data_IF_870710243374
#
_entry.id   IF_870710243374
#
_cell.length_a   1.000
_cell.length_b   1.000
_cell.length_c   1.000
_cell.angle_alpha   90.00
_cell.angle_beta   90.00
_cell.angle_gamma   90.00
#
_symmetry.space_group_name_H-M   'P 1'
#
loop_
_entity.id
_entity.type
_entity.pdbx_description
1 polymer ?
#
# COMPACT_ATOMS: atom_id res chain seq x y z
N UNK A 1 27.67 -28.03 8.54
CA UNK A 1 27.49 -26.92 9.85
C UNK A 1 28.29 -26.62 10.74
N UNK A 2 29.22 -25.51 11.16
CA UNK A 2 30.47 -25.35 11.49
C UNK A 2 29.47 -24.39 12.74
N UNK A 3 29.40 -24.76 14.18
CA UNK A 3 29.22 -23.82 15.39
C UNK A 3 30.40 -23.03 15.55
N UNK A 4 30.17 -21.35 15.21
CA UNK A 4 31.28 -20.99 16.27
C UNK A 4 31.36 -21.29 17.52
N UNK A 5 32.01 -21.87 17.86
CA UNK A 5 33.00 -21.69 19.42
C UNK A 5 33.73 -20.61 20.01
N UNK A 6 32.92 -19.78 20.24
CA UNK A 6 33.55 -18.11 20.53
C UNK A 6 32.79 -18.40 22.29
N UNK A 7 33.41 -18.09 23.26
CA UNK A 7 32.97 -18.48 24.86
C UNK A 7 32.82 -17.10 25.23
N UNK A 8 31.77 -16.19 24.49
CA UNK A 8 31.52 -14.59 25.08
C UNK A 8 30.17 -14.51 24.62
N UNK A 9 29.61 -14.91 24.19
CA UNK A 9 28.07 -14.71 24.01
C UNK A 9 26.92 -14.55 25.37
N UNK A 10 27.34 -13.21 25.61
CA UNK A 10 26.54 -12.83 26.93
C UNK A 10 25.08 -13.67 27.20
N UNK A 11 25.25 -14.46 28.04
CA UNK A 11 23.98 -15.34 28.74
C UNK A 11 22.77 -14.56 28.71
N UNK A 12 22.76 -13.53 28.99
CA UNK A 12 21.34 -12.41 29.79
C UNK A 12 20.47 -12.00 28.56
N UNK A 13 19.19 -13.07 28.12
CA UNK A 13 17.89 -12.25 28.04
C UNK A 13 17.73 -11.97 26.88
N UNK A 14 18.07 -12.68 25.81
CA UNK A 14 17.23 -13.08 24.58
C UNK A 14 17.12 -14.49 24.20
N UNK A 15 16.19 -15.05 23.58
CA UNK A 15 16.38 -16.49 23.34
C UNK A 15 16.93 -16.93 21.95
N UNK A 16 17.82 -17.52 21.50
CA UNK A 16 18.38 -17.82 20.26
C UNK A 16 17.03 -17.94 19.23
N UNK A 17 17.16 -16.73 18.11
CA UNK A 17 16.30 -16.59 17.22
C UNK A 17 16.83 -17.63 16.02
N UNK A 18 16.19 -18.37 15.23
CA UNK A 18 16.74 -18.86 14.24
C UNK A 18 15.83 -18.34 13.27
N UNK A 19 16.48 -17.18 12.22
CA UNK A 19 15.65 -16.57 11.15
C UNK A 19 16.04 -17.41 10.44
N UNK A 20 14.59 -18.12 9.82
CA UNK A 20 14.51 -18.69 8.49
C UNK A 20 14.24 -17.29 7.58
N UNK A 21 14.78 -16.79 6.61
CA UNK A 21 15.13 -15.52 5.68
C UNK A 21 14.51 -16.05 4.92
N UNK A 22 13.57 -17.10 4.66
CA UNK A 22 13.07 -17.79 3.25
C UNK A 22 11.73 -18.69 3.49
N UNK A 23 10.90 -18.45 3.89
CA UNK A 23 9.31 -19.22 4.55
C UNK A 23 8.48 -19.62 3.46
N UNK A 24 8.51 -19.04 2.00
CA UNK A 24 7.47 -19.40 0.78
C UNK A 24 7.61 -20.82 0.31
N UNK A 25 8.98 -21.07 -0.34
CA UNK A 25 9.48 -21.79 -1.33
C UNK A 25 9.27 -23.19 -0.36
N UNK A 26 9.35 -23.77 0.74
CA UNK A 26 9.77 -24.69 1.35
C UNK A 26 8.60 -24.94 2.71
N UNK A 27 7.76 -24.93 2.32
CA UNK A 27 6.56 -24.79 3.64
C UNK A 27 5.89 -26.51 3.39
N UNK A 28 6.34 -26.65 2.10
CA UNK A 28 6.16 -28.08 2.36
C UNK A 28 6.97 -29.42 2.19
N UNK A 29 8.13 -28.89 2.64
CA UNK A 29 9.44 -29.24 3.22
C UNK A 29 9.80 -29.18 4.69
N UNK A 30 9.38 -27.66 5.05
CA UNK A 30 9.44 -27.55 6.12
C UNK A 30 8.28 -27.62 7.19
N UNK A 31 7.32 -27.65 7.80
CA UNK A 31 6.28 -27.34 8.59
C UNK A 31 6.51 -27.29 9.79
N UNK A 32 6.57 -25.56 10.16
CA UNK A 32 6.85 -25.40 12.01
C UNK A 32 6.15 -26.08 12.76
N UNK A 33 6.46 -26.60 13.88
CA UNK A 33 5.72 -27.51 14.72
C UNK A 33 5.10 -26.59 15.72
N UNK A 34 5.47 -25.07 15.77
CA UNK A 34 4.41 -24.25 16.57
C UNK A 34 4.74 -23.06 15.77
N UNK A 35 3.90 -21.58 15.81
CA UNK A 35 4.05 -20.49 16.26
C UNK A 35 4.10 -20.08 17.41
N UNK A 36 4.90 -19.36 17.27
CA UNK A 36 5.18 -18.76 19.01
C UNK A 36 5.33 -17.20 18.88
N UNK A 37 4.50 -16.93 19.98
CA UNK A 37 4.78 -15.54 20.71
C UNK A 37 4.81 -14.91 22.07
N UNK A 38 5.61 -14.02 22.27
CA UNK A 38 6.25 -13.52 23.96
C UNK A 38 4.67 -13.09 24.64
N UNK A 39 4.68 -13.63 26.20
CA UNK A 39 3.70 -13.12 27.12
C UNK A 39 3.90 -11.75 26.94
N UNK A 40 2.53 -11.07 27.35
CA UNK A 40 2.44 -9.55 27.22
C UNK A 40 2.53 -9.28 26.08
N UNK A 41 2.65 -9.65 24.77
CA UNK A 41 3.05 -9.00 22.94
C UNK A 41 1.52 -9.48 22.48
N UNK A 42 0.64 -8.87 22.50
CA UNK A 42 -0.81 -8.95 21.68
C UNK A 42 -0.57 -8.68 20.77
N UNK A 43 0.41 -7.99 19.79
CA UNK A 43 0.25 -7.78 18.52
C UNK A 43 1.08 -9.00 17.64
N UNK A 44 1.84 -9.50 18.71
CA UNK A 44 2.46 -10.95 18.24
C UNK A 44 1.67 -12.15 18.26
N UNK A 45 1.01 -12.08 19.29
CA UNK A 45 -0.26 -13.14 19.01
C UNK A 45 -0.89 -13.18 17.90
N UNK A 46 -1.73 -11.45 18.01
CA UNK A 46 -2.19 -11.45 16.85
C UNK A 46 -1.59 -11.88 14.92
N UNK A 47 -0.75 -11.72 15.36
CA UNK A 47 0.39 -11.64 14.16
C UNK A 47 0.54 -13.61 13.93
N UNK A 48 0.84 -14.10 15.11
CA UNK A 48 0.70 -15.86 14.82
C UNK A 48 -0.61 -16.36 15.02
N UNK A 49 -1.83 -15.50 15.46
CA UNK A 49 -2.88 -16.56 14.96
C UNK A 49 -3.56 -16.03 13.39
N UNK A 50 -3.12 -15.14 12.98
CA UNK A 50 -3.27 -14.95 11.53
C UNK A 50 -2.55 -16.03 10.51
N UNK A 51 -1.28 -16.17 11.05
CA UNK A 51 -0.15 -16.95 10.34
C UNK A 51 -1.03 -18.92 11.07
N UNK A 52 -1.20 -19.15 11.81
CA UNK A 52 -2.10 -19.96 12.34
C UNK A 52 -3.20 -20.15 11.67
N UNK A 53 -4.17 -19.35 10.86
CA UNK A 53 -4.85 -19.02 10.16
C UNK A 53 -5.02 -19.54 8.61
N UNK A 54 -4.07 -19.17 7.80
CA UNK A 54 -3.01 -19.13 6.84
C UNK A 54 -2.93 -20.90 6.39
N UNK A 55 -1.87 -21.55 7.44
CA UNK A 55 -1.50 -22.87 7.44
C UNK A 55 -2.82 -23.24 7.79
N UNK A 56 -3.94 -23.14 8.62
CA UNK A 56 -4.52 -24.26 8.82
C UNK A 56 -6.16 -24.06 7.39
N UNK A 57 -5.70 -22.74 6.55
CA UNK A 57 -6.52 -22.79 4.98
C UNK A 57 -5.73 -23.54 4.12
N UNK A 58 -4.54 -24.00 4.64
CA UNK A 58 -3.67 -25.13 3.32
C UNK A 58 -3.52 -26.17 4.15
N UNK A 59 -4.82 -26.67 5.35
CA UNK A 59 -4.92 -28.11 5.63
C UNK A 59 -3.10 -28.37 6.54
N UNK A 60 -2.77 -27.45 6.98
CA UNK A 60 -1.64 -28.02 7.81
C UNK A 60 -2.33 -27.39 9.18
N UNK A 61 -1.91 -28.38 10.19
CA UNK A 61 -2.20 -27.73 11.69
C UNK A 61 -0.81 -27.73 12.79
N UNK A 62 -1.10 -26.19 12.87
CA UNK A 62 0.39 -25.38 13.66
C UNK A 62 -0.10 -24.99 14.53
N UNK A 63 -0.05 -25.19 16.13
CA UNK A 63 -0.39 -24.68 17.48
C UNK A 63 0.37 -23.38 17.60
N UNK A 64 -0.69 -22.06 18.08
CA UNK A 64 0.42 -21.00 18.57
C UNK A 64 0.66 -21.58 20.13
N UNK A 65 1.92 -20.66 20.45
CA UNK A 65 2.50 -21.36 21.88
C UNK A 65 2.90 -19.90 22.45
N UNK A 66 2.61 -19.43 23.59
CA UNK A 66 3.19 -18.79 24.19
C UNK A 66 4.72 -18.80 25.00
N UNK A 67 5.55 -18.42 24.57
CA UNK A 67 6.90 -17.88 25.41
C UNK A 67 7.08 -17.09 26.61
N UNK A 68 6.98 -17.43 27.55
CA UNK A 68 7.66 -16.48 28.68
C UNK A 68 9.41 -16.83 29.26
N UNK A 69 9.82 -15.49 28.79
CA UNK A 69 11.20 -15.65 28.93
C UNK A 69 11.38 -16.05 30.31
N UNK A 70 12.71 -16.83 30.68
CA UNK A 70 13.04 -16.57 32.53
C UNK A 70 12.22 -17.63 32.83
N UNK A 71 10.87 -18.10 32.54
CA UNK A 71 10.41 -19.52 33.38
C UNK A 71 11.49 -20.50 33.12
N UNK A 72 11.16 -21.49 33.82
CA UNK A 72 11.16 -23.01 33.73
C UNK A 72 11.05 -23.74 32.93
N UNK A 73 9.92 -23.34 32.71
CA UNK A 73 8.89 -23.88 31.27
C UNK A 73 8.50 -22.94 30.17
N UNK A 74 9.18 -22.14 29.64
CA UNK A 74 9.05 -20.92 28.60
C UNK A 74 7.79 -21.38 28.08
N UNK A 75 7.56 -22.49 27.66
CA UNK A 75 6.35 -22.57 26.28
C UNK A 75 5.27 -23.14 27.50
N UNK A 76 3.63 -22.42 26.76
CA UNK A 76 2.78 -22.87 27.60
C UNK A 76 1.58 -22.79 25.89
N UNK A 77 1.13 -24.08 26.60
CA UNK A 77 0.07 -23.79 25.52
C UNK A 77 -1.33 -23.15 26.01
N UNK A 78 -2.50 -22.06 25.22
CA UNK A 78 -3.67 -22.14 25.83
C UNK A 78 -4.46 -22.13 24.76
N UNK A 79 -5.91 -22.87 24.93
CA UNK A 79 -6.71 -23.31 24.03
C UNK A 79 -7.48 -21.91 23.19
N UNK A 80 -7.84 -20.76 24.18
CA UNK A 80 -8.05 -19.23 23.60
C UNK A 80 -6.89 -18.86 22.46
N UNK A 81 -5.95 -18.81 22.33
CA UNK A 81 -4.82 -18.52 21.84
C UNK A 81 -4.83 -19.40 20.27
N UNK A 82 -5.54 -20.27 20.21
CA UNK A 82 -5.79 -21.67 18.99
C UNK A 82 -6.97 -21.64 18.37
N UNK A 83 -7.85 -20.67 19.33
CA UNK A 83 -9.61 -20.89 18.66
C UNK A 83 -9.44 -19.94 17.57
N UNK A 84 -9.00 -20.34 16.40
CA UNK A 84 -8.30 -19.37 15.31
C UNK A 84 -9.54 -20.13 14.12
N UNK A 85 -10.45 -19.30 13.55
CA UNK A 85 -11.25 -19.71 12.94
C UNK A 85 -10.38 -19.84 11.49
N UNK A 86 -10.04 -20.79 10.83
CA UNK A 86 -9.53 -20.52 9.04
C UNK A 86 -9.49 -19.83 8.49
N UNK A 87 -8.58 -19.04 7.96
CA UNK A 87 -9.09 -17.63 7.14
C UNK A 87 -9.97 -18.84 6.02
N UNK A 88 -10.53 -18.21 5.71
CA UNK A 88 -11.67 -18.32 4.94
C UNK A 88 -11.27 -17.68 3.42
N UNK A 89 -11.16 -18.36 2.29
CA UNK A 89 -10.63 -18.13 0.70
C UNK A 89 -10.97 -16.12 0.92
N UNK A 90 -9.35 -15.84 0.94
CA UNK A 90 -9.97 -14.49 1.22
C UNK A 90 -11.42 -13.79 0.67
N UNK A 91 -12.02 -13.36 1.94
CA UNK A 91 -13.54 -12.72 1.95
C UNK A 91 -13.01 -11.45 1.97
N UNK A 92 -14.78 -10.59 1.36
CA UNK A 92 -14.44 -9.25 1.02
C UNK A 92 -14.45 -8.80 2.44
N UNK A 93 -14.51 -9.27 3.84
CA UNK A 93 -14.57 -9.03 4.75
C UNK A 93 -12.54 -8.79 5.13
N UNK A 94 -12.30 -9.93 5.02
CA UNK A 94 -10.68 -9.75 5.43
C UNK A 94 -10.18 -9.07 4.41
N UNK A 95 -10.34 -8.56 3.08
CA UNK A 95 -9.71 -7.93 2.19
C UNK A 95 -10.34 -6.46 2.91
N UNK A 96 -11.21 -6.51 3.52
CA UNK A 96 -11.53 -5.03 3.51
C UNK A 96 -10.63 -4.42 4.77
N UNK A 97 -10.65 -5.50 5.96
CA UNK A 97 -9.86 -5.26 7.36
C UNK A 97 -8.27 -4.74 6.68
N UNK A 98 -7.79 -5.77 5.83
CA UNK A 98 -6.22 -5.51 5.27
C UNK A 98 -6.11 -4.22 4.48
N UNK A 99 -7.05 -3.79 3.52
CA UNK A 99 -7.43 -2.05 3.11
C UNK A 99 -7.02 -1.29 4.38
N UNK A 100 -8.72 -1.07 5.26
CA UNK A 100 -8.56 -0.76 6.23
C UNK A 100 -7.11 -0.16 7.32
N UNK A 101 -6.25 -1.55 7.46
CA UNK A 101 -5.52 -1.33 8.44
C UNK A 101 -4.29 -0.62 7.52
N UNK A 102 -3.81 -0.93 6.08
CA UNK A 102 -3.13 -0.22 5.63
C UNK A 102 -3.20 1.30 5.30
N UNK A 103 -4.42 1.97 5.27
CA UNK A 103 -5.05 3.30 5.64
C UNK A 103 -4.40 4.05 6.45
N UNK A 104 -4.18 3.21 7.41
CA UNK A 104 -4.30 3.44 9.03
C UNK A 104 -2.56 3.58 9.53
N UNK A 105 -2.19 2.77 8.43
CA UNK A 105 -0.65 2.59 8.98
C UNK A 105 0.03 3.89 8.49
N UNK A 106 0.37 4.31 9.73
CA UNK A 106 1.53 5.75 9.56
C UNK A 106 3.01 5.51 9.43
N UNK A 107 3.22 4.08 9.39
CA UNK A 107 4.50 4.01 8.97
C UNK A 107 5.48 4.43 8.18
N UNK A 108 6.18 4.95 8.91
CA UNK A 108 7.36 6.39 7.58
C UNK A 108 7.94 4.82 6.96
N UNK A 109 7.67 5.70 5.16
CA UNK A 109 8.33 4.90 4.16
C UNK A 109 9.29 4.77 4.09
N UNK A 110 9.97 5.38 4.73
CA UNK A 110 11.80 5.64 4.63
C UNK A 110 12.24 3.96 5.74
N UNK A 111 11.67 3.23 6.25
CA UNK A 111 12.06 2.06 7.23
C UNK A 111 10.99 1.05 6.76
N UNK A 112 11.26 0.53 4.89
CA UNK A 112 10.64 -0.33 4.16
C UNK A 112 11.02 -1.52 4.32
N UNK A 113 12.47 -1.72 4.91
CA UNK A 113 13.35 -2.64 4.08
C UNK A 113 13.79 -2.31 3.24
N UNK A 114 15.13 -2.64 3.10
CA UNK A 114 16.00 -2.85 2.05
C UNK A 114 15.30 -3.17 0.51
N UNK A 115 15.17 -2.47 -0.39
CA UNK A 115 14.66 -3.12 -2.16
C UNK A 115 13.21 -3.03 -1.90
N UNK A 116 12.33 -2.32 -1.24
CA UNK A 116 10.92 -2.19 -1.42
C UNK A 116 10.90 -1.19 -1.88
N UNK A 117 9.95 -0.34 -2.71
CA UNK A 117 9.92 1.22 -2.67
C UNK A 117 8.42 1.42 -1.32
N UNK A 118 8.66 2.86 -0.92
CA UNK A 118 7.92 3.76 0.09
C UNK A 118 6.72 3.00 0.15
N UNK A 119 5.85 3.40 -0.91
CA UNK A 119 4.48 3.39 -1.50
C UNK A 119 3.81 1.71 -1.03
N UNK A 120 4.71 0.89 -1.16
CA UNK A 120 4.39 -0.42 -0.64
C UNK A 120 4.01 -0.83 0.86
N UNK A 121 4.71 -0.17 1.82
CA UNK A 121 4.68 0.08 2.91
C UNK A 121 3.52 0.24 4.10
N UNK A 122 2.69 1.13 3.01
CA UNK A 122 1.54 1.63 4.28
C UNK A 122 0.89 2.43 3.05
N UNK A 123 -0.42 3.01 3.16
CA UNK A 123 -1.16 3.50 3.12
C UNK A 123 -2.05 2.75 1.03
N UNK A 124 -2.63 3.53 0.20
CA UNK A 124 -3.32 3.01 -0.47
C UNK A 124 -3.19 3.56 -2.05
N UNK A 125 -3.09 2.99 -2.78
CA UNK A 125 -2.97 3.66 -4.37
C UNK A 125 -4.66 3.35 -4.72
N UNK A 126 -5.42 4.52 -5.11
CA UNK A 126 -6.58 4.80 -5.34
C UNK A 126 -6.93 5.59 -6.75
N UNK A 127 -7.75 5.23 -6.76
CA UNK A 127 -8.59 6.44 -8.33
C UNK A 127 -9.82 6.31 -7.98
N UNK A 128 -10.51 7.70 -8.30
CA UNK A 128 -11.68 8.02 -8.45
C UNK A 128 -12.04 7.82 -9.98
N UNK A 129 -13.38 7.14 -10.15
CA UNK A 129 -13.64 7.05 -11.38
C UNK A 129 -15.59 6.26 -11.69
N UNK A 130 -15.38 6.11 -12.73
CA UNK A 130 -17.36 5.81 -13.33
C UNK A 130 -17.35 4.16 -13.33
N UNK A 131 -18.55 3.91 -13.34
CA UNK A 131 -18.61 2.74 -13.86
C UNK A 131 -18.96 2.38 -15.23
N UNK A 132 -18.60 3.24 -16.05
CA UNK A 132 -18.35 3.39 -16.96
C UNK A 132 -17.33 2.46 -18.17
N UNK A 133 -16.27 3.01 -17.46
CA UNK A 133 -14.85 2.76 -17.89
C UNK A 133 -14.26 2.82 -16.64
N UNK A 134 -14.38 1.52 -14.95
CA UNK A 134 -13.58 2.18 -13.64
C UNK A 134 -12.04 1.49 -13.90
N UNK A 135 -11.72 0.50 -15.04
CA UNK A 135 -10.24 -0.10 -14.60
C UNK A 135 -9.46 0.72 -16.13
N UNK A 136 -9.87 1.17 -16.74
CA UNK A 136 -9.19 1.36 -17.99
C UNK A 136 -9.46 2.72 -18.42
N UNK A 137 -8.83 3.81 -19.38
CA UNK A 137 -8.39 5.00 -19.63
C UNK A 137 -9.08 4.71 -20.81
N UNK A 138 -9.93 6.30 -21.60
CA UNK A 138 -9.57 5.96 -22.58
C UNK A 138 -9.06 7.07 -23.36
N UNK A 139 -9.15 6.72 -24.80
CA UNK A 139 -7.42 6.93 -26.34
C UNK A 139 -6.92 8.44 -25.49
N UNK A 140 -7.71 9.46 -25.10
CA UNK A 140 -6.99 10.66 -24.96
C UNK A 140 -6.20 10.99 -23.70
N UNK A 141 -6.47 10.06 -22.76
CA UNK A 141 -5.74 9.91 -21.50
C UNK A 141 -4.22 8.50 -21.79
N UNK A 142 -4.49 7.89 -22.80
CA UNK A 142 -3.63 6.89 -23.20
C UNK A 142 -2.36 7.62 -23.90
N UNK A 143 -3.18 8.76 -24.79
CA UNK A 143 -2.57 9.44 -25.99
C UNK A 143 -1.32 10.43 -25.10
N UNK A 144 -1.92 10.99 -23.78
CA UNK A 144 -1.33 11.46 -22.85
C UNK A 144 -0.20 11.32 -22.50
N UNK A 145 -0.11 9.18 -22.30
CA UNK A 145 0.89 8.61 -21.57
C UNK A 145 0.33 9.02 -19.75
N UNK A 146 -0.51 9.45 -19.18
CA UNK A 146 -0.25 9.42 -17.90
C UNK A 146 -1.81 9.00 -17.60
N UNK A 147 -2.22 8.27 -16.07
CA UNK A 147 -3.25 8.39 -15.35
C UNK A 147 -3.15 8.60 -14.17
N UNK A 148 -3.91 9.89 -13.59
CA UNK A 148 -4.29 10.40 -11.85
C UNK A 148 -4.77 9.04 -11.57
N UNK A 149 -3.96 8.96 -10.09
CA UNK A 149 -4.24 8.51 -9.30
C UNK A 149 -3.92 8.93 -7.64
N UNK A 150 -4.16 9.04 -6.66
CA UNK A 150 -4.00 9.24 -5.02
C UNK A 150 -3.32 8.39 -4.41
N UNK A 151 -2.18 8.56 -3.77
CA UNK A 151 -1.87 8.05 -2.72
C UNK A 151 -2.85 8.01 -0.94
N UNK A 152 -3.73 7.20 -0.73
CA UNK A 152 -4.30 7.20 0.34
C UNK A 152 -3.66 6.80 1.78
N UNK A 153 -3.45 7.63 2.93
CA UNK A 153 -2.80 7.17 4.08
C UNK A 153 -3.57 8.14 5.12
N UNK A 154 -3.70 7.93 6.26
CA UNK A 154 -4.52 8.45 7.50
C UNK A 154 -4.07 9.66 7.66
N UNK A 155 -2.45 9.91 7.71
CA UNK A 155 -2.17 11.63 7.89
C UNK A 155 -2.11 12.38 6.30
N UNK A 156 -2.02 11.74 5.18
CA UNK A 156 -2.43 12.80 3.96
C UNK A 156 -3.30 13.54 3.98
N UNK A 157 -4.07 13.65 4.69
CA UNK A 157 -5.34 14.49 4.76
C UNK A 157 -6.04 14.72 3.57
N UNK A 158 -5.92 13.58 2.83
CA UNK A 158 -7.30 13.56 1.54
C UNK A 158 -8.50 13.52 2.12
N UNK A 159 -9.65 14.60 1.66
CA UNK A 159 -10.96 14.56 2.26
C UNK A 159 -11.63 15.15 1.25
N UNK A 160 -11.47 15.27 -0.23
CA UNK A 160 -12.43 15.33 -1.55
C UNK A 160 -11.52 14.14 -2.26
N UNK A 161 -12.50 14.14 -3.70
CA UNK A 161 -12.08 13.53 -5.12
C UNK A 161 -12.60 14.47 -5.76
N UNK A 162 -11.73 14.95 -6.65
CA UNK A 162 -12.07 15.81 -8.03
C UNK A 162 -13.78 15.96 -8.43
N UNK A 163 -13.78 14.46 -9.06
CA UNK A 163 -15.39 14.56 -10.09
C UNK A 163 -16.32 13.52 -9.49
N UNK A 164 -15.45 12.41 -9.15
CA UNK A 164 -16.20 10.95 -8.35
C UNK A 164 -16.05 10.76 -7.04
N UNK A 165 -17.31 10.79 -6.53
CA UNK A 165 -17.60 9.96 -5.12
C UNK A 165 -17.04 8.64 -4.66
N UNK A 166 -16.42 8.04 -5.70
CA UNK A 166 -16.35 6.84 -6.11
C UNK A 166 -15.24 6.25 -6.97
N UNK A 167 -14.55 4.78 -6.36
CA UNK A 167 -13.68 4.23 -7.45
C UNK A 167 -12.83 2.93 -7.08
N UNK A 168 -11.80 2.67 -7.05
CA UNK A 168 -11.11 1.43 -6.84
C UNK A 168 -10.03 1.74 -6.14
N UNK A 169 -9.43 1.19 -5.45
CA UNK A 169 -8.22 0.73 -4.96
C UNK A 169 -7.41 -0.62 -5.96
N UNK A 170 -6.29 -0.40 -5.87
CA UNK A 170 -5.28 -1.35 -6.46
C UNK A 170 -4.63 -2.44 -5.43
N UNK A 171 -4.53 -3.41 -5.45
CA UNK A 171 -3.86 -4.46 -5.37
C UNK A 171 -1.99 -4.24 -4.83
N UNK A 172 -1.73 -4.06 -3.58
CA UNK A 172 -0.28 -4.86 -3.81
C UNK A 172 0.27 -5.97 -3.12
N UNK A 173 1.27 -6.04 -3.06
CA UNK A 173 2.19 -7.59 -2.44
C UNK A 173 1.18 -7.32 -0.82
N UNK A 174 0.87 -7.95 -0.02
CA UNK A 174 1.11 -8.03 1.18
C UNK A 174 2.76 -8.38 1.99
N UNK A 175 2.65 -7.57 2.98
CA UNK A 175 3.99 -7.39 3.29
C UNK A 175 5.16 -8.72 3.56
N UNK A 176 4.16 -9.88 4.01
CA UNK A 176 4.80 -10.90 4.08
C UNK A 176 4.87 -11.75 2.74
N UNK A 177 4.29 -11.03 1.63
CA UNK A 177 3.80 -12.41 0.01
C UNK A 177 4.93 -11.46 -0.47
N UNK A 178 5.58 -9.87 -0.37
CA UNK A 178 6.13 -9.67 -1.59
C UNK A 178 7.40 -10.25 -2.32
N UNK A 179 8.06 -11.48 -1.29
CA UNK A 179 8.92 -12.27 -1.61
C UNK A 179 8.49 -13.09 -2.58
N UNK A 180 6.93 -13.71 -2.55
CA UNK A 180 6.38 -15.13 -3.22
C UNK A 180 6.88 -14.33 -4.88
N UNK A 181 6.09 -15.31 -5.91
CA UNK A 181 6.00 -14.92 -6.89
C UNK A 181 4.87 -14.39 -7.39
N UNK A 182 4.15 -14.33 -6.78
CA UNK A 182 2.31 -13.53 -7.08
C UNK A 182 3.23 -12.23 -6.69
N UNK A 183 3.54 -11.98 -5.66
CA UNK A 183 3.83 -10.71 -4.75
C UNK A 183 5.14 -9.70 -5.62
N UNK A 184 5.98 -10.97 -6.07
CA UNK A 184 6.85 -9.92 -7.08
C UNK A 184 6.58 -9.23 -8.18
N UNK A 185 5.44 -10.20 -8.56
CA UNK A 185 4.77 -9.56 -10.05
C UNK A 185 3.98 -8.62 -10.13
N UNK A 186 3.13 -8.64 -8.71
CA UNK A 186 2.31 -7.46 -8.39
C UNK A 186 3.08 -6.15 -8.33
N UNK A 187 4.28 -6.64 -7.31
CA UNK A 187 5.42 -5.41 -7.31
C UNK A 187 6.23 -4.76 -8.74
N UNK A 188 6.33 -5.22 -9.58
CA UNK A 188 7.06 -4.87 -10.47
C UNK A 188 6.07 -4.61 -11.54
N UNK A 189 5.06 -5.29 -12.10
CA UNK A 189 3.62 -4.23 -12.31
C UNK A 189 3.21 -2.73 -12.06
N UNK A 190 2.94 -2.47 -10.65
CA UNK A 190 2.78 -1.71 -10.36
C UNK A 190 4.59 -0.31 -10.26
N UNK A 191 5.39 -1.13 -9.72
CA UNK A 191 6.93 -0.34 -9.47
C UNK A 191 7.41 0.46 -11.48
N UNK A 192 6.56 -0.62 -12.26
CA UNK A 192 7.09 -0.08 -14.21
C UNK A 192 5.82 1.07 -14.43
N UNK A 193 4.39 0.76 -13.66
CA UNK A 193 3.66 1.79 -13.96
C UNK A 193 3.52 3.58 -13.10
N UNK A 194 4.33 3.31 -12.45
CA UNK A 194 4.48 4.23 -11.02
C UNK A 194 5.30 5.18 -11.51
N UNK A 195 5.32 6.75 -11.59
CA UNK A 195 6.13 7.36 -12.73
C UNK A 195 6.43 8.62 -11.43
N UNK A 196 5.07 9.33 -10.81
CA UNK A 196 5.77 10.14 -9.97
C UNK A 196 4.75 10.46 -9.12
N UNK A 197 4.67 11.32 -8.09
CA UNK A 197 4.07 11.94 -7.31
C UNK A 197 3.92 13.43 -6.65
N UNK A 198 3.04 13.57 -6.87
CA UNK A 198 2.72 15.39 -6.89
C UNK A 198 2.14 15.40 -5.30
N UNK A 199 2.85 16.68 -4.38
CA UNK A 199 2.36 16.76 -2.67
C UNK A 199 0.86 17.37 -3.04
N UNK A 200 0.51 17.82 -3.98
CA UNK A 200 -1.04 18.32 -4.56
C UNK A 200 -1.71 17.92 -5.81
N UNK A 201 -2.75 17.81 -6.53
CA UNK A 201 -3.40 17.89 -7.40
C UNK A 201 -2.51 18.74 -8.80
N UNK A 202 -1.58 18.25 -9.74
CA UNK A 202 -0.69 19.10 -10.42
C UNK A 202 -1.49 19.53 -12.02
N UNK A 203 -2.38 19.19 -11.65
CA UNK A 203 -3.53 19.21 -13.14
C UNK A 203 -3.33 18.48 -14.39
N UNK A 204 -2.54 17.07 -14.19
CA UNK A 204 -2.27 16.48 -15.24
C UNK A 204 -2.76 16.18 -16.28
N UNK A 205 -4.33 16.33 -16.10
CA UNK A 205 -5.41 16.41 -17.14
C UNK A 205 -5.00 17.72 -18.63
N UNK A 206 -4.51 18.43 -17.94
CA UNK A 206 -4.48 19.81 -18.63
C UNK A 206 -3.06 20.02 -19.86
N UNK A 207 -2.44 19.07 -19.81
CA UNK A 207 -0.80 18.94 -20.90
C UNK A 207 -0.45 19.94 -20.50
N UNK A 208 0.05 20.50 -19.24
CA UNK A 208 0.83 21.45 -19.39
C UNK A 208 2.55 20.88 -19.01
N UNK A 209 2.92 19.63 -18.81
CA UNK A 209 4.00 19.11 -18.69
C UNK A 209 4.12 18.16 -20.25
N UNK A 210 5.59 17.37 -20.29
CA UNK A 210 5.66 16.92 -21.19
C UNK A 210 5.45 15.26 -20.89
N UNK A 211 4.65 14.72 -21.69
CA UNK A 211 4.20 13.52 -22.30
C UNK A 211 5.16 12.54 -22.21
N UNK A 212 6.53 13.13 -22.87
CA UNK A 212 8.26 12.29 -22.79
C UNK A 212 8.20 11.81 -21.49
N UNK A 213 8.12 12.74 -20.24
CA UNK A 213 8.79 12.68 -19.32
C UNK A 213 7.20 12.37 -18.32
N UNK A 214 6.40 11.27 -18.54
CA UNK A 214 5.21 11.06 -17.97
C UNK A 214 4.33 12.81 -17.32
N UNK A 215 4.17 13.36 -17.59
CA UNK A 215 4.04 14.72 -17.14
C UNK A 215 4.47 14.90 -15.53
N UNK A 216 5.55 14.49 -15.13
CA UNK A 216 6.29 14.80 -13.91
C UNK A 216 7.29 15.76 -13.69
N UNK A 217 7.74 16.38 -14.94
CA UNK A 217 8.60 17.76 -15.56
C UNK A 217 7.98 18.17 -16.81
N UNK A 218 8.23 19.35 -17.05
CA UNK A 218 8.26 20.08 -18.20
C UNK A 218 9.74 20.51 -19.28
N UNK A 219 10.96 20.21 -18.74
CA UNK A 219 12.25 20.55 -19.10
C UNK A 219 13.03 19.06 -19.27
N UNK A 220 13.69 18.79 -20.48
CA UNK A 220 14.75 17.47 -20.45
C UNK A 220 15.48 17.48 -19.03
N UNK A 221 16.03 16.39 -18.72
CA UNK A 221 17.18 15.97 -17.49
C UNK A 221 18.05 15.08 -17.92
N UNK A 222 18.99 15.03 -17.83
CA UNK A 222 20.55 13.57 -17.42
C UNK A 222 19.77 12.81 -16.37
N UNK A 223 19.02 12.90 -16.02
CA UNK A 223 18.65 11.98 -14.58
C UNK A 223 17.67 11.05 -15.45
N UNK A 224 17.48 9.68 -15.22
CA UNK A 224 17.08 8.66 -15.24
C UNK A 224 15.37 8.55 -14.73
N UNK A 225 15.26 9.28 -13.64
CA UNK A 225 14.17 9.35 -13.16
C UNK A 225 13.30 10.90 -13.18
N UNK A 226 12.76 10.86 -14.16
CA UNK A 226 12.16 12.34 -14.72
C UNK A 226 11.14 13.04 -13.36
N UNK A 227 11.07 12.45 -12.51
CA UNK A 227 10.00 12.62 -11.14
C UNK A 227 11.11 12.83 -10.35
N UNK A 228 12.51 13.27 -9.85
CA UNK A 228 13.39 13.55 -9.39
C UNK A 228 13.34 15.20 -9.12
N UNK A 229 12.77 15.47 -7.83
CA UNK A 229 12.84 17.01 -7.63
C UNK A 229 14.01 17.64 -7.28
N UNK A 230 15.24 16.99 -6.77
CA UNK A 230 16.35 17.23 -6.62
C UNK A 230 16.91 18.89 -6.89
N UNK A 231 17.29 18.57 -8.53
CA UNK A 231 17.10 19.90 -9.06
C UNK A 231 16.71 21.30 -8.96
N UNK A 232 15.28 20.92 -8.97
CA UNK A 232 14.41 22.00 -9.11
C UNK A 232 14.44 23.41 -7.55
N UNK A 233 14.56 22.03 -6.79
CA UNK A 233 14.66 22.59 -4.87
C UNK A 233 16.32 22.79 -4.17
N UNK A 234 16.72 22.41 -5.10
CA UNK A 234 18.59 22.31 -5.15
C UNK A 234 18.54 21.56 -3.72
N UNK A 235 18.32 20.25 -3.87
CA UNK A 235 18.39 19.35 -2.45
C UNK A 235 19.34 18.06 -3.42
N UNK A 236 20.09 17.68 -2.32
CA UNK A 236 20.57 15.57 -2.82
C UNK A 236 19.34 14.90 -2.56
N UNK A 237 18.84 14.05 -3.57
CA UNK A 237 18.31 13.32 -3.44
C UNK A 237 17.88 12.67 -1.95
N UNK A 238 18.70 12.06 -1.47
CA UNK A 238 19.33 11.42 0.24
C UNK A 238 19.22 12.27 0.96
N UNK A 239 18.71 13.68 0.98
CA UNK A 239 18.66 14.68 2.02
C UNK A 239 17.62 14.24 2.98
N UNK A 240 17.31 14.94 4.28
CA UNK A 240 16.46 14.40 5.06
C UNK A 240 15.00 15.39 4.97
N UNK A 241 13.73 14.44 5.42
CA UNK A 241 12.83 15.03 4.74
C UNK A 241 12.55 16.70 5.28
N UNK A 242 12.87 16.93 6.01
CA UNK A 242 12.80 18.75 6.96
C UNK A 242 13.45 19.09 5.44
N UNK A 243 14.51 19.11 4.69
CA UNK A 243 15.17 20.00 4.24
C UNK A 243 14.28 20.03 2.82
N UNK A 244 13.72 18.50 2.47
CA UNK A 244 12.81 18.68 1.40
C UNK A 244 11.29 19.26 1.29
N UNK A 245 10.81 19.48 2.84
CA UNK A 245 9.96 20.27 3.21
C UNK A 245 10.48 22.05 3.38
N UNK A 246 11.08 22.00 3.55
CA UNK A 246 11.72 23.35 3.74
C UNK A 246 11.91 24.20 1.85
N UNK A 247 12.54 23.61 1.71
CA UNK A 247 12.93 23.37 0.08
C UNK A 247 11.53 23.81 -0.79
N UNK A 248 10.94 23.00 -1.10
CA UNK A 248 9.25 23.22 -1.29
C UNK A 248 8.90 24.04 -0.59
N UNK A 249 8.58 24.59 0.61
CA UNK A 249 8.15 25.67 1.06
C UNK A 249 8.59 26.72 0.35
N UNK A 250 10.11 27.27 0.26
CA UNK A 250 10.68 28.47 -0.27
C UNK A 250 10.34 28.46 -2.16
N UNK A 251 10.09 27.32 -2.74
CA UNK A 251 9.27 27.62 -4.09
C UNK A 251 8.33 28.69 -3.77
N UNK A 252 7.31 28.73 -2.73
CA UNK A 252 6.05 29.27 -3.17
C UNK A 252 4.87 29.03 -4.16
N UNK A 253 5.06 27.96 -4.19
CA UNK A 253 4.12 27.24 -5.79
C UNK A 253 2.56 27.83 -5.51
N UNK A 254 2.48 28.93 -6.66
CA UNK A 254 1.12 29.82 -6.46
C UNK A 254 0.06 29.45 -7.50
N UNK A 255 0.72 28.23 -8.09
CA UNK A 255 -0.12 27.47 -9.07
C UNK A 255 0.48 26.07 -9.44
N UNK A 256 -0.99 25.02 -9.00
CA UNK A 256 -0.55 23.81 -8.92
C UNK A 256 -0.14 23.19 -9.84
N UNK A 257 -0.22 23.54 -11.41
CA UNK A 257 0.47 23.10 -11.92
C UNK A 257 2.31 23.01 -12.36
N UNK A 258 2.39 24.31 -11.56
CA UNK A 258 3.72 24.82 -11.78
C UNK A 258 4.70 23.71 -10.39
N UNK A 259 4.07 23.00 -9.67
CA UNK A 259 5.10 22.25 -8.71
C UNK A 259 6.10 21.19 -9.20
N UNK A 260 6.72 20.61 -8.32
CA UNK A 260 7.89 19.73 -8.71
C UNK A 260 7.11 18.64 -8.80
N UNK A 261 7.07 17.38 -9.30
CA UNK A 261 6.80 16.12 -9.07
C UNK A 261 7.85 15.55 -7.62
N UNK A 262 7.85 14.44 -7.31
CA UNK A 262 8.41 13.75 -6.08
C UNK A 262 9.04 12.43 -6.50
N UNK A 263 9.91 11.72 -6.28
CA UNK A 263 10.34 10.77 -6.85
C UNK A 263 9.41 9.46 -6.19
N UNK A 264 8.66 8.13 -6.81
CA UNK A 264 8.04 7.10 -5.64
C UNK A 264 9.45 5.87 -5.94
N UNK A 265 10.75 6.33 -6.61
CA UNK A 265 11.73 5.41 -6.47
C UNK A 265 12.07 6.04 -5.02
N UNK A 266 12.54 6.80 -4.39
CA UNK A 266 13.46 7.81 -3.70
C UNK A 266 12.73 7.81 -2.24
N UNK A 267 12.51 7.02 -1.38
CA UNK A 267 11.26 7.21 -0.54
C UNK A 267 11.12 8.75 0.48
N UNK A 268 12.96 8.94 0.43
CA UNK A 268 12.68 10.43 1.53
C UNK A 268 11.67 11.32 0.37
N UNK A 269 11.89 11.27 -0.99
CA UNK A 269 11.21 12.24 -1.36
C UNK A 269 9.58 11.87 -1.79
N UNK A 270 9.25 10.64 -1.56
CA UNK A 270 7.80 10.01 -1.40
C UNK A 270 7.42 10.14 0.07
N UNK A 271 8.25 10.27 0.86
CA UNK A 271 7.76 10.35 2.10
C UNK A 271 7.47 12.08 2.31
N UNK A 272 8.40 12.85 1.77
CA UNK A 272 8.49 14.56 1.93
C UNK A 272 6.56 14.44 0.92
N UNK A 273 6.48 14.20 0.18
CA UNK A 273 5.14 14.25 -0.65
C UNK A 273 4.25 14.25 -0.19
N UNK A 274 4.17 12.88 0.72
CA UNK A 274 2.78 12.60 1.73
C UNK A 274 2.85 13.99 2.80
N UNK A 275 3.80 14.47 3.62
CA UNK A 275 4.00 15.30 4.31
C UNK A 275 3.47 16.68 4.36
N UNK A 276 3.45 16.65 2.78
CA UNK A 276 3.68 18.19 1.97
C UNK A 276 1.98 18.08 1.43
N UNK A 277 1.35 17.11 1.35
CA UNK A 277 -0.43 16.59 1.30
C UNK A 277 -1.06 17.20 2.24
N UNK A 278 -0.60 16.51 3.42
CA UNK A 278 -1.17 16.32 4.70
C UNK A 278 -1.50 17.97 5.19
N UNK A 279 -0.62 19.18 4.56
CA UNK A 279 -0.36 20.37 4.88
C UNK A 279 -1.33 21.07 4.42
N UNK A 280 -2.01 20.66 3.11
CA UNK A 280 -2.73 21.76 2.07
C UNK A 280 -2.04 22.57 1.57
N UNK A 281 -1.00 23.26 0.89
CA UNK A 281 -0.66 24.04 0.69
C UNK A 281 -1.32 24.60 -0.49
N UNK A 282 -1.95 24.26 -1.40
CA UNK A 282 -2.87 24.88 -2.08
C UNK A 282 -4.74 24.42 -1.86
N UNK A 283 -5.22 24.84 -3.51
CA UNK A 283 -6.56 24.52 -2.98
C UNK A 283 -6.67 23.39 -2.99
N UNK A 284 -6.48 22.15 -3.47
CA UNK A 284 -6.82 21.48 -3.99
C UNK A 284 -6.37 20.31 -2.56
N UNK A 285 -7.37 19.62 -1.97
CA UNK A 285 -7.67 18.48 -0.98
C UNK A 285 -6.78 16.95 -1.20
N UNK A 286 -6.49 16.58 -2.24
CA UNK A 286 -5.46 15.89 -1.98
C UNK A 286 -4.19 15.37 -2.86
N UNK A 287 -3.20 14.52 -2.95
CA UNK A 287 -2.29 14.54 -3.56
C UNK A 287 -2.25 13.84 -5.32
N UNK A 288 -1.56 14.10 -6.07
CA UNK A 288 -1.50 13.16 -7.63
C UNK A 288 -0.44 12.37 -7.54
N UNK A 289 -0.84 10.88 -8.06
CA UNK A 289 0.03 9.69 -8.32
C UNK A 289 0.02 9.53 -9.74
N UNK A 290 1.00 9.31 -10.40
CA UNK A 290 1.06 9.89 -11.85
C UNK A 290 1.50 7.61 -11.54
N UNK A 291 0.39 6.96 -12.84
CA UNK A 291 0.89 6.14 -13.17
C UNK A 291 0.62 5.88 -15.02
N UNK A 292 1.20 4.98 -15.55
CA UNK A 292 0.76 4.42 -16.73
C UNK A 292 -0.24 4.25 -16.92
N UNK A 293 -1.07 5.05 -18.12
CA UNK A 293 -2.64 4.18 -17.98
C UNK A 293 -2.80 3.05 -18.75
N UNK A 294 -3.78 2.78 -18.27
CA UNK A 294 -4.33 0.87 -18.81
C UNK A 294 -5.53 0.93 -19.72
N UNK A 295 -5.35 1.12 -21.40
CA UNK A 295 -6.15 1.29 -22.58
C UNK A 295 -6.59 -0.04 -22.52
N UNK A 296 -6.62 -1.20 -21.79
CA UNK A 296 -7.61 -2.05 -22.08
C UNK A 296 -7.49 -2.93 -21.24
N UNK A 297 -8.37 -3.87 -20.93
CA UNK A 297 -8.84 -4.76 -19.85
C UNK A 297 -7.74 -5.23 -19.52
N UNK A 298 -6.88 -6.83 -20.42
CA UNK A 298 -5.77 -6.99 -20.31
C UNK A 298 -4.53 -6.51 -19.57
N UNK A 299 -4.26 -4.82 -19.91
CA UNK A 299 -3.78 -4.74 -19.15
C UNK A 299 -3.89 -3.69 -17.54
N UNK A 300 -4.53 -4.09 -17.15
CA UNK A 300 -5.43 -3.26 -15.90
C UNK A 300 -4.46 -3.87 -14.66
N UNK A 301 -3.54 -3.06 -13.67
CA UNK A 301 -3.36 -3.97 -12.31
C UNK A 301 -5.12 -4.02 -11.57
N UNK A 302 -4.34 -5.17 -11.00
CA UNK A 302 -5.09 -6.11 -10.39
C UNK A 302 -5.52 -5.18 -8.80
N UNK A 303 -7.22 -4.98 -8.89
CA UNK A 303 -7.87 -4.09 -7.89
C UNK A 303 -8.38 -5.37 -6.36
N UNK A 304 -7.92 -4.37 -5.70
CA UNK A 304 -8.56 -5.06 -3.99
C UNK A 304 -9.77 -4.25 -3.84
N UNK A 305 -9.83 -3.17 -3.83
CA UNK A 305 -11.59 -2.75 -3.64
C UNK A 305 -12.08 -1.85 -4.37
N UNK A 306 -13.58 -2.16 -4.23
CA UNK A 306 -14.07 -0.35 -4.89
C UNK A 306 -14.28 0.03 -3.80
N UNK A 307 -14.31 1.26 -3.69
CA UNK A 307 -14.65 2.68 -2.43
C UNK A 307 -15.76 3.41 -3.15
N UNK A 308 -16.57 3.71 -1.96
CA UNK A 308 -17.55 5.38 -1.98
C UNK A 308 -17.10 6.25 -0.92
N UNK A 309 -17.60 7.76 -1.07
CA UNK A 309 -17.75 8.89 0.47
C UNK A 309 -18.95 8.17 0.88
N UNK A 310 -18.27 7.96 1.98
CA UNK A 310 -19.93 8.01 3.28
C UNK A 310 -20.61 8.56 3.36
N UNK A 311 -22.02 8.41 3.52
CA UNK A 311 -22.83 9.07 3.69
C UNK A 311 -23.56 8.87 1.98
N UNK A 312 -22.47 9.13 0.55
CA UNK A 312 -23.62 9.64 -0.19
C UNK A 312 -23.71 7.68 -1.22
N UNK A 313 -25.45 7.87 -0.99
CA UNK A 313 -26.28 6.27 -1.42
C UNK A 313 -25.94 6.23 -3.08
N UNK A 314 -25.44 7.28 -3.91
CA UNK A 314 -25.59 7.25 -5.60
C UNK A 314 -23.81 6.85 -5.91
N UNK A 315 -23.52 7.47 -5.29
CA UNK A 315 -21.61 6.64 -5.05
C UNK A 315 -21.77 5.48 -5.02
N UNK A 316 -22.51 4.88 -3.35
CA UNK A 316 -22.25 3.41 -3.57
C UNK A 316 -22.87 2.46 -4.31
N UNK A 317 -23.72 2.99 -4.91
CA UNK A 317 -24.74 2.33 -5.65
C UNK A 317 -23.43 1.86 -7.40
N UNK A 318 -22.66 3.03 -7.23
CA UNK A 318 -21.90 3.08 -8.35
C UNK A 318 -20.62 2.26 -8.27
N UNK A 319 -20.30 2.13 -7.09
CA UNK A 319 -19.27 1.22 -5.99
C UNK A 319 -19.09 -0.29 -6.36
N UNK A 320 -20.82 -0.45 -6.07
CA UNK A 320 -21.06 -1.67 -6.08
C UNK A 320 -21.50 -2.08 -6.64
N UNK A 321 -22.17 -1.41 -8.64
CA UNK A 321 -21.70 -1.93 -10.01
C UNK A 321 -19.80 -1.71 -10.69
N UNK A 322 -19.42 -1.00 -10.16
CA UNK A 322 -17.75 -1.32 -10.09
C UNK A 322 -17.28 -2.95 -9.80
N UNK A 323 -17.60 -3.12 -8.69
CA UNK A 323 -17.35 -4.48 -7.89
C UNK A 323 -17.86 -5.69 -9.10
N UNK A 324 -19.24 -5.69 -9.38
CA UNK A 324 -19.58 -6.17 -10.22
C UNK A 324 -19.09 -6.65 -10.96
N UNK A 325 -18.70 -5.23 -12.13
CA UNK A 325 -17.94 -5.73 -13.21
C UNK A 325 -16.35 -5.86 -12.71
N UNK A 326 -15.86 -6.09 -12.04
CA UNK A 326 -14.49 -6.46 -11.56
C UNK A 326 -14.97 -8.59 -11.45
N UNK A 327 -15.89 -8.38 -10.90
CA UNK A 327 -16.17 -10.00 -10.54
C UNK A 327 -16.61 -10.43 -12.16
N UNK A 328 -16.99 -9.49 -13.20
CA UNK A 328 -17.25 -10.19 -14.23
C UNK A 328 -16.52 -10.44 -14.96
N UNK A 329 -15.00 -9.66 -15.16
CA UNK A 329 -13.90 -9.43 -15.71
C UNK A 329 -13.38 -10.73 -15.24
N UNK A 330 -12.53 -10.59 -13.29
CA UNK A 330 -11.84 -11.47 -12.88
C UNK A 330 -11.96 -12.73 -12.39
N UNK A 331 -13.33 -13.11 -12.12
CA UNK A 331 -14.05 -14.64 -11.39
C UNK A 331 -13.61 -14.05 -10.11
N UNK A 332 -13.17 -13.01 -9.55
CA UNK A 332 -12.63 -12.34 -8.23
C UNK A 332 -13.56 -11.60 -7.32
N UNK A 333 -13.96 -11.71 -6.21
CA UNK A 333 -14.70 -10.75 -5.41
C UNK A 333 -14.01 -9.67 -4.68
N UNK A 334 -14.62 -8.66 -4.64
CA UNK A 334 -13.84 -7.16 -4.34
C UNK A 334 -14.64 -6.70 -2.80
N UNK A 335 -14.20 -6.45 -1.58
CA UNK A 335 -14.92 -5.30 -1.21
C UNK A 335 -15.56 -4.57 -1.76
N UNK A 336 -16.57 -3.48 -1.08
CA UNK A 336 -17.17 -2.44 -1.62
C UNK A 336 -16.92 -1.62 0.32
N UNK A 337 -16.10 -0.60 0.05
CA UNK A 337 -15.47 0.19 1.40
C UNK A 337 -16.11 1.73 1.38
N UNK A 338 -16.74 2.11 2.68
CA UNK A 338 -16.88 3.38 2.74
C UNK A 338 -15.89 4.06 3.07
N UNK A 339 -15.81 5.26 2.44
CA UNK A 339 -14.82 6.43 2.93
C UNK A 339 -15.07 7.43 3.66
N UNK A 340 -14.90 8.28 4.53
CA UNK A 340 -15.63 9.27 5.06
C UNK A 340 -14.84 10.21 4.88
N UNK A 341 -13.45 10.26 4.26
CA UNK A 341 -13.38 11.23 3.85
C UNK A 341 -11.85 12.19 5.80
N UNK A 342 -12.68 11.68 6.33
CA UNK A 342 -11.97 12.19 8.18
C UNK A 342 -11.65 11.23 8.86
N UNK A 343 -10.50 10.10 8.14
CA UNK A 343 -9.58 9.26 8.81
C UNK A 343 -10.29 7.66 9.61
N UNK A 344 -11.01 7.35 8.87
CA UNK A 344 -11.74 6.15 9.04
C UNK A 344 -12.27 5.34 7.60
N UNK A 345 -12.51 4.38 7.19
CA UNK A 345 -12.98 3.61 6.48
C UNK A 345 -13.68 2.49 7.06
N UNK A 346 -14.76 2.31 6.42
CA UNK A 346 -15.85 1.54 6.99
C UNK A 346 -16.08 0.18 6.28
N UNK A 347 -16.73 -0.52 6.54
CA UNK A 347 -16.94 -2.18 5.81
C UNK A 347 -18.22 -2.57 6.62
N UNK A 348 -19.31 -2.26 5.54
CA UNK A 348 -20.80 -2.84 5.67
C UNK A 348 -20.84 -3.90 5.38
N UNK A 349 -21.03 -5.12 5.49
CA UNK A 349 -21.51 -6.11 4.90
C UNK A 349 -22.93 -6.50 4.32
N UNK A 350 -23.92 -5.28 4.89
CA UNK A 350 -24.93 -4.80 3.55
C UNK A 350 -24.41 -4.57 2.36
N UNK A 351 -23.01 -3.80 2.04
CA UNK A 351 -23.10 -3.14 0.75
C UNK A 351 -21.62 -4.12 -0.09
N UNK A 352 -22.07 -5.24 0.40
CA UNK A 352 -21.40 -6.60 -0.24
C UNK A 352 -22.42 -7.84 -0.92
N UNK A 353 -23.90 -7.50 -0.92
CA UNK A 353 -25.28 -8.29 -1.01
C UNK A 353 -25.21 -8.29 -2.92
N UNK A 354 -24.14 -8.12 -3.42
CA UNK A 354 -24.41 -7.52 -5.08
C UNK A 354 -23.66 -9.28 -5.77
#
# INVERSE_FOLDING_TARGET
>A
MVLNKTPSMNKDKKPVQIWYRHWPDTIDKATPLALVYTKGDQQALLARQNDQANLIAAKKKVPVVMYTPGDDSPFSYRGSDNNVTPLKPDTPEIIAERVIARYVDEANTHDCGNDVPAWQCSGLIARATAPDFPFTQGPDTVNRGVASYFYLRRDTQTYDTYINHQGIILKVPEKGKINTSEGRKTLEILQSRMKCIYAQDANTYGLTKSKEYNQCRNTPTTSVDYSDCSEKLNNNPDDDINMWLQAYRNKNYTRNENQCSFSVRHAGQFEAAIYLSAQKLGNSQWNELILTPSGNENDIPEVEAAWYKDGDNDAKVKAQEIAKKYFALRKEKIPVIAWDYKFTMHYYSSDNSW
#
